data_IF_921883422900
#
_entry.id   IF_921883422900
#
_cell.length_a   1.000
_cell.length_b   1.000
_cell.length_c   1.000
_cell.angle_alpha   90.00
_cell.angle_beta   90.00
_cell.angle_gamma   90.00
#
_symmetry.space_group_name_H-M   'P 1'
#
loop_
_entity.id
_entity.type
_entity.pdbx_description
1 polymer ?
#
# COMPACT_ATOMS: atom_id res chain seq x y z
N UNK A 1 -21.15 10.86 -9.96
CA UNK A 1 -20.58 11.25 -10.89
C UNK A 1 -20.12 9.39 -10.60
N UNK A 2 -20.57 8.52 -11.20
CA UNK A 2 -20.20 7.05 -11.47
C UNK A 2 -18.59 7.14 -12.25
N UNK A 3 -17.59 6.78 -11.85
CA UNK A 3 -16.67 6.71 -12.46
C UNK A 3 -16.20 4.81 -12.96
N UNK A 4 -17.70 4.65 -13.79
CA UNK A 4 -17.23 3.55 -13.73
C UNK A 4 -16.29 2.31 -14.55
N UNK A 5 -15.24 3.41 -15.34
CA UNK A 5 -14.21 3.29 -16.11
C UNK A 5 -13.34 3.68 -15.40
N UNK A 6 -12.45 3.35 -14.81
CA UNK A 6 -10.74 3.58 -14.57
C UNK A 6 -10.34 3.39 -16.30
N UNK A 7 -10.02 4.73 -17.07
CA UNK A 7 -8.84 4.88 -18.41
C UNK A 7 -7.74 4.64 -18.11
N UNK A 8 -7.45 4.70 -16.78
CA UNK A 8 -5.59 4.12 -17.22
C UNK A 8 -4.89 2.97 -17.41
N UNK A 9 -4.50 2.91 -18.00
CA UNK A 9 -3.34 1.58 -18.56
C UNK A 9 -3.44 0.78 -16.97
N UNK A 10 -2.98 1.18 -15.76
CA UNK A 10 -2.88 0.87 -14.57
C UNK A 10 -3.96 0.27 -14.20
N UNK A 11 -4.96 0.18 -14.77
CA UNK A 11 -6.29 0.11 -13.71
C UNK A 11 -6.95 -1.24 -14.74
N UNK A 12 -6.44 -1.89 -16.12
CA UNK A 12 -6.78 -2.79 -16.80
C UNK A 12 -5.99 -3.97 -16.12
N UNK A 13 -7.28 -5.16 -15.83
CA UNK A 13 -6.72 -6.54 -15.54
C UNK A 13 -5.64 -7.01 -17.03
N UNK A 14 -4.98 -7.33 -17.47
CA UNK A 14 -3.42 -7.99 -17.98
C UNK A 14 -4.32 -9.54 -17.80
N UNK A 15 -4.75 -10.23 -18.67
CA UNK A 15 -5.03 -11.75 -18.52
C UNK A 15 -3.54 -12.17 -18.42
N UNK A 16 -3.10 -12.27 -17.43
CA UNK A 16 -2.04 -12.97 -16.81
C UNK A 16 -1.78 -14.43 -17.51
N UNK A 17 -0.49 -14.02 -18.48
CA UNK A 17 -0.08 -15.39 -19.34
C UNK A 17 0.46 -15.97 -17.95
N UNK A 18 0.48 -17.56 -17.94
CA UNK A 18 1.07 -18.71 -16.99
C UNK A 18 2.35 -18.29 -16.14
N UNK A 19 2.86 -17.27 -16.53
CA UNK A 19 3.95 -17.28 -15.64
C UNK A 19 4.20 -15.77 -14.89
N UNK A 20 3.94 -16.44 -13.48
CA UNK A 20 4.46 -15.83 -12.44
C UNK A 20 5.88 -15.13 -12.46
N UNK A 21 5.91 -13.74 -12.14
CA UNK A 21 7.06 -12.87 -11.59
C UNK A 21 8.00 -13.06 -13.23
N UNK A 22 8.44 -11.43 -12.79
CA UNK A 22 9.08 -10.87 -13.87
C UNK A 22 8.31 -9.76 -14.30
N UNK A 23 8.26 -8.20 -14.23
CA UNK A 23 8.11 -7.16 -14.99
C UNK A 23 8.96 -7.63 -16.66
N UNK A 24 8.23 -8.75 -17.42
CA UNK A 24 8.14 -9.43 -18.34
C UNK A 24 8.68 -8.74 -19.49
N UNK A 25 10.04 -8.42 -19.77
CA UNK A 25 10.54 -8.27 -21.31
C UNK A 25 10.06 -9.77 -22.16
N UNK A 26 8.17 -9.23 -22.97
CA UNK A 26 8.00 -10.05 -23.76
C UNK A 26 8.87 -9.36 -25.21
N UNK A 27 9.92 -9.90 -25.64
CA UNK A 27 10.33 -9.03 -26.93
C UNK A 27 11.31 -7.95 -26.64
N UNK A 28 11.80 -7.68 -25.48
CA UNK A 28 12.48 -6.29 -25.17
C UNK A 28 11.56 -5.22 -24.77
N UNK A 29 10.36 -5.52 -24.88
CA UNK A 29 9.45 -4.37 -24.49
C UNK A 29 9.21 -4.26 -23.09
N UNK A 30 9.47 -3.14 -22.79
CA UNK A 30 8.96 -2.87 -21.32
C UNK A 30 7.69 -2.32 -20.54
N UNK A 31 6.38 -2.90 -19.84
CA UNK A 31 5.59 -2.59 -20.04
C UNK A 31 5.21 -1.85 -18.62
N UNK A 32 4.57 -0.85 -17.93
CA UNK A 32 4.17 -0.46 -17.18
C UNK A 32 3.49 -1.09 -16.14
N UNK A 33 3.63 -1.54 -14.71
CA UNK A 33 2.60 -2.64 -14.32
C UNK A 33 1.20 -2.50 -14.54
N UNK A 34 0.15 -3.59 -14.23
CA UNK A 34 -0.61 -3.30 -14.03
C UNK A 34 -1.18 -2.95 -12.64
N UNK A 35 -2.77 -2.47 -12.03
CA UNK A 35 -3.28 -2.51 -10.98
C UNK A 35 -2.55 -3.75 -9.69
N UNK A 36 -2.62 -4.85 -10.19
CA UNK A 36 -2.25 -5.91 -8.96
C UNK A 36 -1.15 -5.24 -8.72
N UNK A 37 0.64 -5.99 -10.44
CA UNK A 37 1.89 -5.47 -9.81
C UNK A 37 2.13 -4.49 -9.05
N UNK A 38 1.36 -3.00 -9.20
CA UNK A 38 1.42 -1.97 -8.74
C UNK A 38 1.51 -1.91 -6.98
N UNK A 39 0.15 -2.56 -6.81
CA UNK A 39 -0.34 -2.75 -5.42
C UNK A 39 0.76 -3.25 -4.53
N UNK A 40 0.77 -4.57 -5.34
CA UNK A 40 1.73 -5.49 -4.10
C UNK A 40 2.98 -4.95 -3.99
N UNK A 41 3.58 -4.38 -5.01
CA UNK A 41 4.83 -3.46 -4.77
C UNK A 41 4.78 -2.27 -3.77
N UNK A 42 3.77 -1.54 -4.12
CA UNK A 42 3.45 -0.33 -2.81
C UNK A 42 3.22 -0.97 -1.59
N UNK A 43 2.61 -1.97 -1.22
CA UNK A 43 2.33 -2.51 -0.05
C UNK A 43 3.65 -2.81 0.86
N UNK A 44 4.24 -3.60 -0.05
CA UNK A 44 5.33 -3.48 -0.10
C UNK A 44 6.43 -3.16 0.50
N UNK A 45 6.32 -1.57 0.29
CA UNK A 45 7.18 -0.37 0.27
C UNK A 45 6.31 0.10 1.80
N UNK A 46 5.26 0.15 1.74
CA UNK A 46 4.69 0.87 2.75
C UNK A 46 4.44 -0.19 3.85
N UNK A 47 4.36 -0.89 4.26
CA UNK A 47 4.63 -2.24 5.58
C UNK A 47 6.15 -2.34 6.31
N UNK A 48 7.02 -2.18 4.48
CA UNK A 48 8.61 -2.29 4.92
C UNK A 48 8.41 -0.70 5.60
N UNK A 49 8.41 0.26 5.66
CA UNK A 49 8.48 1.56 6.11
C UNK A 49 7.71 1.60 7.83
N UNK A 50 6.44 1.07 7.89
CA UNK A 50 5.63 1.19 8.98
C UNK A 50 6.85 0.42 10.00
N UNK A 51 7.08 -0.91 9.31
CA UNK A 51 8.24 -2.02 10.31
C UNK A 51 9.34 -1.14 10.84
N UNK A 52 9.98 -0.64 10.10
CA UNK A 52 11.09 0.07 10.28
C UNK A 52 10.94 1.75 10.66
N UNK A 53 9.92 2.11 11.34
CA UNK A 53 9.73 3.34 11.83
C UNK A 53 10.62 3.51 13.63
N UNK A 54 10.64 4.25 14.00
CA UNK A 54 11.62 4.34 15.54
C UNK A 54 10.54 3.93 16.36
N UNK A 55 10.46 3.34 17.22
CA UNK A 55 9.71 3.08 18.70
C UNK A 55 9.22 4.44 19.47
N UNK A 56 10.59 5.66 19.55
CA UNK A 56 10.06 6.79 19.88
C UNK A 56 10.44 7.88 18.83
N UNK A 57 9.28 8.60 17.66
CA UNK A 57 9.88 8.87 16.87
C UNK A 57 9.98 10.47 17.31
N UNK A 58 10.75 11.37 16.33
CA UNK A 58 10.65 12.81 16.67
C UNK A 58 9.27 13.23 16.35
N UNK A 59 9.32 14.94 16.38
CA UNK A 59 7.91 15.29 15.92
C UNK A 59 8.73 15.43 14.33
N UNK A 60 9.79 15.24 13.67
CA UNK A 60 10.02 15.91 12.71
C UNK A 60 10.17 14.01 12.03
N UNK A 61 9.90 12.70 12.06
CA UNK A 61 9.64 11.92 11.88
C UNK A 61 8.33 11.60 11.64
N UNK A 62 7.34 11.92 12.97
CA UNK A 62 5.71 12.08 12.30
C UNK A 62 5.32 13.05 11.26
N UNK A 63 5.82 13.96 11.06
CA UNK A 63 5.64 15.21 9.69
C UNK A 63 5.91 14.17 8.64
N UNK A 64 7.05 13.86 8.85
CA UNK A 64 7.85 13.31 7.34
C UNK A 64 6.79 11.89 6.96
N UNK A 65 6.71 11.08 8.01
CA UNK A 65 5.55 10.26 7.70
C UNK A 65 4.23 10.17 6.73
N UNK A 66 3.72 11.62 7.86
CA UNK A 66 2.63 12.15 7.44
C UNK A 66 2.40 12.61 5.83
N UNK A 67 3.68 13.69 5.88
CA UNK A 67 3.61 14.72 4.26
C UNK A 67 3.73 13.26 3.72
N UNK A 68 4.62 12.08 3.36
CA UNK A 68 4.99 10.76 2.43
C UNK A 68 3.50 10.36 2.25
N UNK A 69 2.84 10.12 3.50
CA UNK A 69 1.34 9.13 2.79
C UNK A 69 0.80 9.99 2.31
N UNK A 70 0.47 11.34 2.75
CA UNK A 70 -0.26 12.45 1.80
C UNK A 70 -0.09 12.50 0.32
N UNK A 71 1.43 12.57 0.02
CA UNK A 71 1.83 12.72 -1.52
C UNK A 71 1.94 11.52 -2.21
N UNK A 72 2.24 10.15 -1.46
CA UNK A 72 1.82 8.63 -1.80
C UNK A 72 0.27 8.39 -2.21
N UNK A 73 -0.42 8.65 -1.50
CA UNK A 73 -1.87 8.75 -1.73
C UNK A 73 -1.89 9.98 -3.18
N UNK A 74 -1.66 11.27 -2.97
CA UNK A 74 -2.07 12.07 -4.13
C UNK A 74 -1.62 11.60 -5.01
N UNK A 75 -0.04 11.06 -5.84
CA UNK A 75 0.47 10.68 -6.78
C UNK A 75 0.10 8.97 -6.85
N UNK A 76 -0.53 8.19 -6.83
CA UNK A 76 -1.10 7.15 -6.68
C UNK A 76 -1.39 6.94 -7.80
N UNK A 77 -0.90 5.94 -8.90
CA UNK A 77 -0.87 6.54 -10.08
C UNK A 77 -1.92 4.93 -10.91
N UNK A 78 -2.81 4.72 -9.89
CA UNK A 78 -4.11 4.36 -10.32
C UNK A 78 -5.73 5.21 -9.70
N UNK A 79 -6.44 6.00 -10.44
CA UNK A 79 -7.09 7.26 -9.95
C UNK A 79 -8.58 6.59 -9.25
N UNK A 80 -9.20 5.53 -9.37
CA UNK A 80 -9.86 4.77 -8.80
C UNK A 80 -9.01 4.68 -7.02
N UNK A 81 -8.33 4.19 -7.18
CA UNK A 81 -7.34 3.18 -6.00
C UNK A 81 -6.90 4.84 -5.17
N UNK A 82 -6.20 5.62 -6.15
CA UNK A 82 -6.03 7.24 -5.23
C UNK A 82 -7.53 7.82 -4.71
N UNK A 83 -8.48 7.58 -5.41
CA UNK A 83 -9.49 8.49 -4.25
C UNK A 83 -9.65 7.23 -3.61
N UNK A 84 -10.19 6.37 -3.42
CA UNK A 84 -10.30 5.23 -2.06
C UNK A 84 -9.61 5.58 -1.02
N UNK A 85 -7.96 5.58 -1.88
CA UNK A 85 -7.20 5.47 -0.38
C UNK A 85 -7.24 6.96 0.25
N UNK A 86 -7.62 8.47 -0.38
CA UNK A 86 -7.81 9.33 0.39
C UNK A 86 -8.77 9.61 0.80
N UNK A 87 -9.37 8.90 0.52
CA UNK A 87 -11.09 8.59 1.48
C UNK A 87 -10.81 7.98 2.90
N UNK A 88 -9.79 6.85 2.69
CA UNK A 88 -9.53 6.22 3.71
C UNK A 88 -8.80 6.45 4.94
N UNK A 89 -7.52 7.36 4.24
CA UNK A 89 -6.89 8.28 4.85
C UNK A 89 -7.20 9.57 5.81
N UNK A 90 -8.74 9.83 5.65
CA UNK A 90 -9.51 11.10 6.36
C UNK A 90 -10.46 9.93 7.20
N UNK A 91 -10.97 9.05 7.28
CA UNK A 91 -11.28 8.11 7.53
C UNK A 91 -10.39 7.01 9.51
N UNK A 92 -9.61 7.21 8.83
CA UNK A 92 -8.38 6.65 9.10
C UNK A 92 -7.33 7.55 10.21
N UNK A 93 -7.29 8.30 10.73
CA UNK A 93 -6.61 8.93 11.43
C UNK A 93 -5.13 8.45 11.57
N UNK A 94 -4.24 8.54 10.65
CA UNK A 94 -2.85 7.89 10.83
C UNK A 94 -2.32 7.92 12.10
N UNK A 95 -2.00 7.14 13.22
CA UNK A 95 -1.69 7.32 14.36
C UNK A 95 0.36 7.14 13.98
N UNK A 96 0.99 7.69 14.32
CA UNK A 96 2.53 8.24 14.31
C UNK A 96 3.60 8.46 15.53
N UNK A 97 2.59 7.75 16.53
CA UNK A 97 3.27 7.81 18.04
C UNK A 97 4.51 6.64 18.10
N UNK A 98 4.60 5.40 17.58
CA UNK A 98 5.70 4.87 17.32
C UNK A 98 5.26 3.51 16.38
N UNK A 99 6.10 2.52 16.32
CA UNK A 99 6.25 1.45 15.36
C UNK A 99 4.80 0.79 15.68
N UNK A 100 4.82 0.30 16.47
CA UNK A 100 3.51 -0.82 17.00
C UNK A 100 2.12 -0.05 16.24
N UNK A 101 2.14 1.43 16.62
CA UNK A 101 1.14 2.31 15.91
C UNK A 101 1.29 2.31 14.46
N UNK A 102 2.15 2.46 13.70
CA UNK A 102 2.28 2.84 12.35
C UNK A 102 2.34 1.18 11.91
N UNK A 103 2.18 0.51 12.36
CA UNK A 103 2.11 -0.92 11.59
C UNK A 103 0.95 -1.63 11.80
N UNK A 104 0.15 -1.13 13.25
CA UNK A 104 -1.39 -1.36 13.10
C UNK A 104 -2.08 -0.53 11.90
N UNK A 105 -1.86 0.44 11.83
CA UNK A 105 -2.34 1.43 11.27
C UNK A 105 -2.29 0.65 9.92
N UNK A 106 -0.92 0.49 9.50
CA UNK A 106 -0.88 -0.11 7.50
C UNK A 106 -1.67 -1.61 7.57
N UNK A 107 -1.55 -1.60 8.75
CA UNK A 107 -2.28 -3.01 8.45
C UNK A 107 -3.67 -3.74 8.33
N UNK A 108 -4.38 -2.37 9.51
CA UNK A 108 -5.62 -2.40 9.15
C UNK A 108 -6.23 -1.70 7.99
N UNK A 109 -5.13 -0.52 7.60
CA UNK A 109 -5.65 0.46 5.71
C UNK A 109 -5.28 -0.78 5.04
N UNK A 110 -4.81 -1.85 5.02
CA UNK A 110 -4.40 -3.02 3.83
C UNK A 110 -5.28 -3.57 3.75
N UNK A 111 -6.10 -4.35 5.26
CA UNK A 111 -7.55 -4.89 5.55
C UNK A 111 -8.40 -4.48 4.70
N UNK A 112 -8.55 -3.13 4.85
CA UNK A 112 -10.20 -2.41 4.65
C UNK A 112 -9.83 -2.45 3.24
N UNK A 113 -8.68 -2.18 2.27
CA UNK A 113 -8.53 -2.27 1.16
C UNK A 113 -8.91 -3.51 0.87
N UNK A 114 -8.30 -4.38 1.34
CA UNK A 114 -8.52 -6.30 0.98
C UNK A 114 -10.23 -6.63 0.98
N UNK A 115 -11.06 -5.85 1.70
CA UNK A 115 -12.11 -5.86 2.10
C UNK A 115 -12.80 -5.32 0.49
N UNK A 116 -12.81 -3.78 0.37
CA UNK A 116 -13.36 -3.19 -0.60
C UNK A 116 -13.14 -4.50 -1.68
N UNK A 117 -11.84 -4.73 -2.03
CA UNK A 117 -12.12 -5.54 -3.44
C UNK A 117 -12.47 -6.89 -3.37
N UNK A 118 -13.16 -7.40 -2.50
CA UNK A 118 -13.61 -8.83 -2.51
C UNK A 118 -12.34 -9.39 -1.87
N UNK A 119 -11.40 -9.27 -1.62
CA UNK A 119 -10.46 -10.18 -0.71
C UNK A 119 -10.28 -10.64 0.53
N UNK A 120 -10.06 -12.01 0.88
CA UNK A 120 -10.21 -12.36 2.24
C UNK A 120 -9.36 -11.07 3.12
N UNK A 121 -9.47 -10.93 4.70
CA UNK A 121 -8.76 -10.52 5.33
C UNK A 121 -7.12 -11.05 6.03
N UNK A 122 -6.44 -10.98 6.32
CA UNK A 122 -5.40 -10.72 6.41
C UNK A 122 -5.43 -11.00 7.98
N UNK A 123 -5.58 -12.36 8.62
CA UNK A 123 -5.85 -12.36 9.90
C UNK A 123 -4.27 -12.14 10.84
N UNK A 124 -4.56 -11.42 11.76
CA UNK A 124 -3.23 -11.09 12.85
C UNK A 124 -3.37 -11.27 14.07
N UNK A 125 -2.90 -12.38 14.83
CA UNK A 125 -3.25 -12.05 16.78
C UNK A 125 -2.37 -11.49 17.28
N UNK A 126 -1.89 -11.09 16.76
CA UNK A 126 -0.60 -10.34 17.21
C UNK A 126 0.53 -9.38 16.14
N UNK A 127 0.33 -8.08 16.37
CA UNK A 127 0.76 -6.95 15.50
C UNK A 127 2.24 -7.08 15.25
N UNK A 128 2.93 -8.02 16.34
CA UNK A 128 4.59 -7.73 16.14
C UNK A 128 4.67 -9.17 15.03
N UNK A 129 4.06 -10.13 15.09
CA UNK A 129 4.54 -10.66 13.75
C UNK A 129 4.44 -9.60 12.37
N UNK A 130 3.58 -9.26 11.93
CA UNK A 130 3.69 -8.13 11.19
C UNK A 130 4.56 -7.21 11.22
N UNK A 131 5.49 -6.64 12.54
CA UNK A 131 6.18 -6.03 12.35
C UNK A 131 7.68 -6.84 11.93
N UNK A 132 7.50 -7.93 12.46
CA UNK A 132 9.28 -9.18 12.55
C UNK A 132 8.84 -9.43 10.91
N UNK A 133 7.65 -9.62 9.99
CA UNK A 133 7.79 -9.47 8.75
C UNK A 133 8.67 -8.92 7.74
N UNK A 134 8.05 -7.47 8.17
CA UNK A 134 8.49 -6.31 7.36
C UNK A 134 9.73 -5.71 7.43
N UNK A 135 10.45 -6.20 8.67
CA UNK A 135 11.33 -5.61 9.42
C UNK A 135 12.67 -5.67 8.91
N UNK A 136 13.49 -4.48 8.66
CA UNK A 136 14.96 -5.09 7.87
C UNK A 136 16.19 -4.47 8.86
N UNK A 137 15.89 -4.20 10.11
CA UNK A 137 16.96 -4.00 10.76
C UNK A 137 16.83 -4.01 12.40
N UNK A 138 17.71 -5.02 12.84
CA UNK A 138 17.33 -5.11 14.08
C UNK A 138 17.03 -3.78 15.40
#
# INVERSE_FOLDING_TARGET
>A
MEIEKCYEHSCGERKKPNNHGSTTRKNGKIYPPDREEIGRASWLVLHTMSANYPTNPTEEDKKKHFHFFDAFANLYPCYICKLDLLEHLKSYKMNCDGRTEMTTFMFNLHNRVNEDIGKPLFPCGDIQEIIDMYRTAD
#
